data_IF_860016424817
#
_entry.id   IF_860016424817
#
_cell.length_a   1.000
_cell.length_b   1.000
_cell.length_c   1.000
_cell.angle_alpha   90.00
_cell.angle_beta   90.00
_cell.angle_gamma   90.00
#
_symmetry.space_group_name_H-M   'P 1'
#
loop_
_entity.id
_entity.type
_entity.pdbx_description
1 polymer ?
#
# COMPACT_ATOMS: atom_id res chain seq x y z
N UNK A 1 -6.26 50.14 -9.15
CA UNK A 1 -5.81 48.92 -8.46
C UNK A 1 -5.65 47.78 -9.06
N UNK A 2 -4.36 47.48 -8.47
CA UNK A 2 -3.09 46.45 -9.32
C UNK A 2 -3.27 44.94 -8.64
N UNK A 3 -3.57 44.14 -9.56
CA UNK A 3 -3.84 42.38 -9.26
C UNK A 3 -2.58 42.22 -9.53
N UNK A 4 -2.22 42.27 -7.62
CA UNK A 4 -0.60 41.21 -8.02
C UNK A 4 -0.62 40.05 -8.46
N UNK A 5 0.65 39.70 -9.13
CA UNK A 5 0.84 39.03 -10.12
C UNK A 5 0.92 37.70 -9.52
N UNK A 6 0.32 36.84 -10.03
CA UNK A 6 0.04 35.48 -9.45
C UNK A 6 1.14 34.72 -9.97
N UNK A 7 1.85 34.53 -8.84
CA UNK A 7 3.38 33.56 -8.98
C UNK A 7 2.88 32.70 -9.72
N UNK A 8 3.45 32.25 -11.00
CA UNK A 8 3.26 31.27 -12.01
C UNK A 8 3.95 29.74 -11.37
N UNK A 9 3.27 29.57 -10.44
CA UNK A 9 3.74 27.99 -9.89
C UNK A 9 4.30 27.38 -11.43
N UNK A 10 5.00 27.70 -11.46
CA UNK A 10 6.02 26.70 -12.34
C UNK A 10 6.12 25.10 -11.79
N UNK A 11 5.29 24.76 -13.01
CA UNK A 11 5.04 22.97 -12.64
C UNK A 11 5.91 22.16 -11.91
N UNK A 12 6.02 22.20 -10.53
CA UNK A 12 6.77 21.38 -9.37
C UNK A 12 7.17 19.74 -9.84
N UNK A 13 6.21 19.16 -10.89
CA UNK A 13 6.10 18.06 -11.46
C UNK A 13 6.14 18.05 -12.73
N UNK A 14 7.67 17.28 -13.23
CA UNK A 14 7.66 16.76 -14.39
C UNK A 14 6.18 16.41 -15.19
N UNK A 15 6.12 16.98 -16.58
CA UNK A 15 4.92 16.34 -16.86
C UNK A 15 4.88 14.47 -17.64
N UNK A 16 6.35 14.34 -18.21
CA UNK A 16 6.59 12.38 -18.39
C UNK A 16 5.82 12.81 -19.97
N UNK A 17 5.81 13.74 -20.89
CA UNK A 17 5.07 13.55 -21.96
C UNK A 17 3.77 13.20 -21.86
N UNK A 18 3.00 13.46 -20.54
CA UNK A 18 1.66 12.49 -20.61
C UNK A 18 0.29 13.29 -20.23
N UNK A 19 -0.64 13.41 -20.43
CA UNK A 19 -1.60 14.27 -20.06
C UNK A 19 -1.73 13.96 -18.42
N UNK A 20 -2.23 14.76 -18.01
CA UNK A 20 -2.32 14.57 -16.12
C UNK A 20 -2.91 13.78 -15.40
N UNK A 21 -3.69 12.97 -16.07
CA UNK A 21 -4.62 11.56 -15.60
C UNK A 21 -4.17 10.28 -16.06
N UNK A 22 -3.69 10.32 -17.34
CA UNK A 22 -2.48 9.04 -17.45
C UNK A 22 -0.97 9.55 -16.77
N UNK A 23 -0.70 10.12 -16.55
CA UNK A 23 0.72 10.61 -15.69
C UNK A 23 0.29 10.64 -14.08
N UNK A 24 -0.97 10.34 -13.81
CA UNK A 24 -1.22 9.92 -12.31
C UNK A 24 -1.47 8.57 -11.92
N UNK A 25 -2.21 8.08 -13.35
CA UNK A 25 -2.24 6.70 -13.30
C UNK A 25 -0.66 5.91 -13.30
N UNK A 26 -0.09 6.26 -14.22
CA UNK A 26 1.54 5.58 -14.34
C UNK A 26 2.43 5.86 -12.70
N UNK A 27 2.09 6.86 -11.86
CA UNK A 27 2.91 7.11 -11.11
C UNK A 27 2.12 6.54 -10.10
N UNK A 28 0.99 6.79 -10.23
CA UNK A 28 0.35 5.30 -9.23
C UNK A 28 0.34 4.05 -8.91
N UNK A 29 0.65 3.30 -10.83
CA UNK A 29 1.30 2.30 -10.52
C UNK A 29 2.58 1.85 -10.49
N UNK A 30 3.72 3.09 -10.68
CA UNK A 30 4.47 2.35 -9.84
C UNK A 30 5.26 2.80 -8.96
N UNK A 31 4.37 3.61 -7.90
CA UNK A 31 4.39 3.84 -6.16
C UNK A 31 4.18 2.38 -6.01
N UNK A 32 2.53 1.95 -6.22
CA UNK A 32 2.17 0.45 -5.62
C UNK A 32 3.30 -0.78 -5.96
N UNK A 33 3.93 -0.98 -6.99
CA UNK A 33 4.85 -1.73 -7.54
C UNK A 33 6.10 -1.61 -6.62
N UNK A 34 6.68 0.01 -5.99
CA UNK A 34 8.01 -0.17 -5.50
C UNK A 34 6.98 -0.39 -3.19
N UNK A 35 6.18 -0.68 -3.26
CA UNK A 35 5.69 -0.27 -2.18
C UNK A 35 5.81 -1.95 -2.09
N UNK A 36 5.01 -2.96 -3.24
CA UNK A 36 4.56 -4.56 -2.95
C UNK A 36 5.76 -4.67 -2.98
N UNK A 37 7.27 -4.36 -3.96
CA UNK A 37 7.89 -5.15 -3.75
C UNK A 37 9.29 -4.46 -3.23
N UNK A 38 9.63 -3.41 -2.53
CA UNK A 38 10.45 -2.44 -1.98
C UNK A 38 11.35 -1.90 -3.06
N UNK A 39 11.36 -2.96 -4.56
CA UNK A 39 12.50 -1.89 -5.41
C UNK A 39 11.67 -1.77 -6.72
N UNK A 40 12.02 -1.04 -7.75
CA UNK A 40 11.50 -1.13 -9.13
C UNK A 40 12.62 -0.87 -10.11
N UNK A 41 12.68 -1.09 -11.36
CA UNK A 41 13.45 -0.53 -12.52
C UNK A 41 12.89 0.67 -13.30
N UNK A 42 12.99 1.32 -13.48
CA UNK A 42 12.38 2.43 -13.90
C UNK A 42 13.76 3.38 -14.63
N UNK A 43 12.91 4.70 -15.88
CA UNK A 43 13.78 5.63 -15.67
C UNK A 43 13.65 6.90 -14.74
N UNK A 44 15.20 7.59 -15.06
CA UNK A 44 15.74 8.59 -13.54
C UNK A 44 14.75 9.57 -13.85
N UNK A 45 13.98 9.78 -14.63
CA UNK A 45 12.82 11.16 -14.27
C UNK A 45 11.78 10.45 -13.77
N UNK A 46 11.13 9.30 -13.75
CA UNK A 46 9.91 8.77 -13.58
C UNK A 46 10.43 8.33 -11.72
N UNK A 47 11.67 7.81 -11.66
CA UNK A 47 12.00 7.76 -10.24
C UNK A 47 12.30 8.66 -9.38
N UNK A 48 12.74 9.84 -9.86
CA UNK A 48 12.41 11.44 -9.15
C UNK A 48 10.95 11.47 -8.87
N UNK A 49 10.27 11.71 -9.66
CA UNK A 49 8.41 11.87 -9.42
C UNK A 49 8.07 10.63 -8.40
N UNK A 50 8.23 9.51 -8.52
CA UNK A 50 7.66 8.58 -8.07
C UNK A 50 8.15 8.47 -6.29
N UNK A 51 9.66 8.75 -5.82
CA UNK A 51 9.57 9.27 -5.10
C UNK A 51 9.02 10.27 -4.11
N UNK A 52 9.04 11.42 -4.62
CA UNK A 52 7.54 12.72 -3.93
C UNK A 52 6.32 12.18 -3.83
N UNK A 53 5.98 10.99 -4.25
CA UNK A 53 4.98 10.56 -3.83
C UNK A 53 4.86 10.03 -2.72
N UNK A 54 6.10 8.64 -2.87
CA UNK A 54 5.93 7.43 -1.80
C UNK A 54 6.57 8.01 -0.47
N UNK A 55 7.52 9.05 -0.13
CA UNK A 55 8.39 9.45 0.75
C UNK A 55 7.24 9.65 1.85
N UNK A 56 6.24 10.99 1.24
CA UNK A 56 5.16 11.49 2.12
C UNK A 56 3.84 10.12 2.67
N UNK A 57 4.25 9.11 2.21
CA UNK A 57 3.18 7.77 2.68
C UNK A 57 3.86 7.33 3.59
N UNK A 58 5.02 7.27 3.53
CA UNK A 58 6.00 6.09 4.37
C UNK A 58 5.92 6.78 5.11
N UNK A 59 6.23 8.30 5.31
CA UNK A 59 6.14 9.57 6.71
C UNK A 59 5.08 9.13 6.92
N UNK A 60 3.80 9.29 6.83
CA UNK A 60 2.49 8.86 7.12
C UNK A 60 2.21 7.63 8.38
N UNK A 61 2.21 6.64 7.31
CA UNK A 61 2.60 5.34 8.48
C UNK A 61 3.43 5.47 8.91
N UNK A 62 4.94 6.03 8.99
CA UNK A 62 5.69 5.65 10.62
C UNK A 62 5.38 6.67 11.74
N UNK A 63 4.76 7.78 11.49
CA UNK A 63 4.11 8.61 12.64
C UNK A 63 2.50 8.26 13.21
N UNK A 64 2.03 7.11 11.94
CA UNK A 64 1.11 6.69 12.87
C UNK A 64 0.92 5.34 13.02
N UNK A 65 2.09 4.63 12.86
CA UNK A 65 2.60 3.41 13.22
C UNK A 65 1.52 2.35 14.17
N UNK A 66 1.66 3.14 15.21
CA UNK A 66 1.56 2.93 16.85
C UNK A 66 0.17 3.07 17.20
N UNK A 67 -0.45 3.61 16.46
CA UNK A 67 -2.09 4.83 16.98
C UNK A 67 -3.21 3.71 16.74
N UNK A 68 -3.45 2.61 17.64
CA UNK A 68 -4.51 1.98 17.63
C UNK A 68 -4.88 1.28 19.04
N UNK A 69 -5.87 0.65 19.34
CA UNK A 69 -6.15 0.00 20.24
C UNK A 69 -6.47 -1.79 19.88
N UNK A 70 -6.41 -2.60 21.27
CA UNK A 70 -6.39 -3.73 20.94
C UNK A 70 -8.01 -3.83 21.51
N UNK A 71 -8.93 -4.47 20.47
CA UNK A 71 -10.30 -4.78 20.78
C UNK A 71 -10.02 -6.34 21.03
N UNK A 72 -11.01 -6.97 21.85
CA UNK A 72 -11.67 -8.37 21.96
C UNK A 72 -13.09 -8.30 21.49
N UNK A 73 -12.88 -9.19 20.70
CA UNK A 73 -14.32 -8.95 19.50
C UNK A 73 -14.55 -10.12 19.84
N UNK A 74 -15.67 -10.66 19.86
CA UNK A 74 -16.67 -12.23 19.61
C UNK A 74 -16.67 -12.26 18.24
N UNK A 75 -15.76 -13.04 17.78
CA UNK A 75 -16.17 -14.00 15.98
C UNK A 75 -16.66 -15.11 16.09
N UNK A 76 -17.91 -15.24 15.20
CA UNK A 76 -18.38 -16.58 15.08
C UNK A 76 -17.46 -17.34 14.26
N UNK A 77 -16.92 -18.26 14.25
CA UNK A 77 -16.24 -19.13 13.37
C UNK A 77 -16.81 -20.38 13.27
N UNK A 78 -16.53 -21.31 11.57
CA UNK A 78 -16.93 -22.53 11.75
C UNK A 78 -16.70 -23.88 12.44
N UNK A 79 -17.77 -23.97 13.29
CA UNK A 79 -16.95 -25.47 14.40
C UNK A 79 -16.87 -26.34 13.31
N UNK A 80 -15.45 -27.17 13.45
CA UNK A 80 -14.52 -27.75 12.29
C UNK A 80 -14.26 -29.59 13.05
N UNK A 81 -14.84 -30.70 12.51
CA UNK A 81 -14.70 -31.92 13.30
C UNK A 81 -13.36 -32.29 13.11
N UNK A 82 -12.88 -33.13 13.74
CA UNK A 82 -11.57 -33.93 13.61
C UNK A 82 -11.03 -33.72 12.34
N UNK A 83 -11.99 -33.87 11.22
CA UNK A 83 -11.11 -34.37 9.90
C UNK A 83 -10.98 -32.70 8.98
N UNK A 84 -11.21 -31.81 9.78
CA UNK A 84 -10.96 -30.04 9.38
C UNK A 84 -12.27 -29.99 8.80
N UNK A 85 -13.74 -30.57 8.67
CA UNK A 85 -14.78 -30.56 7.69
C UNK A 85 -15.69 -29.85 8.82
N UNK A 86 -16.57 -28.61 7.94
CA UNK A 86 -17.31 -27.81 8.64
C UNK A 86 -18.36 -28.51 9.32
N UNK A 87 -19.23 -28.58 10.69
CA UNK A 87 -20.05 -29.56 11.59
C UNK A 87 -20.99 -28.57 10.71
N UNK A 88 -22.20 -29.11 10.41
CA UNK A 88 -23.39 -29.00 10.10
C UNK A 88 -24.36 -29.47 10.66
N UNK A 89 -25.56 -28.88 11.37
CA UNK A 89 -26.82 -29.32 12.21
C UNK A 89 -27.77 -29.00 11.16
N UNK A 90 -28.84 -30.27 11.02
CA UNK A 90 -30.09 -30.31 10.35
C UNK A 90 -31.43 -29.48 11.40
N UNK A 91 -31.43 -28.17 10.72
CA UNK A 91 -32.79 -27.08 11.68
C UNK A 91 -33.86 -27.37 10.25
N UNK A 92 -34.81 -27.38 10.79
CA UNK A 92 -36.08 -26.91 9.94
C UNK A 92 -35.96 -27.32 8.35
N UNK A 93 -35.60 -28.73 8.37
CA UNK A 93 -34.90 -29.29 7.07
C UNK A 93 -33.93 -28.92 6.52
N UNK A 94 -32.94 -27.87 6.78
CA UNK A 94 -31.94 -27.49 6.20
C UNK A 94 -30.75 -27.67 7.11
N UNK A 95 -29.46 -27.71 6.49
CA UNK A 95 -28.56 -27.95 6.62
C UNK A 95 -27.20 -26.49 7.30
N UNK A 96 -27.43 -26.07 8.40
CA UNK A 96 -27.21 -24.91 8.49
C UNK A 96 -25.44 -25.51 9.74
N UNK A 97 -24.62 -24.18 9.15
CA UNK A 97 -23.31 -23.89 9.82
C UNK A 97 -23.05 -23.90 10.92
N UNK A 98 -23.10 -25.03 12.14
CA UNK A 98 -22.14 -24.24 13.38
C UNK A 98 -21.36 -23.68 13.74
N UNK A 99 -21.54 -22.55 14.24
CA UNK A 99 -20.48 -21.60 15.13
C UNK A 99 -20.22 -21.29 16.30
N UNK A 100 -18.96 -21.31 16.49
CA UNK A 100 -18.71 -21.71 18.04
C UNK A 100 -17.96 -19.67 18.09
N UNK A 101 -18.18 -19.34 19.19
CA UNK A 101 -18.06 -17.84 19.86
C UNK A 101 -16.37 -18.03 20.44
N UNK A 102 -15.33 -17.27 19.31
CA UNK A 102 -14.26 -17.30 19.72
C UNK A 102 -13.80 -15.73 20.28
N UNK A 103 -13.30 -15.61 21.46
CA UNK A 103 -12.38 -14.41 21.55
C UNK A 103 -11.50 -14.10 20.76
N UNK A 104 -11.36 -13.07 20.17
CA UNK A 104 -10.54 -12.46 19.24
C UNK A 104 -9.99 -11.16 19.46
N UNK A 105 -8.62 -10.80 19.73
CA UNK A 105 -8.04 -9.90 20.00
C UNK A 105 -7.78 -9.05 18.40
N UNK A 106 -8.23 -7.64 18.24
CA UNK A 106 -8.20 -7.80 16.93
C UNK A 106 -8.22 -5.64 17.41
N UNK A 107 -6.64 -5.55 16.23
CA UNK A 107 -6.22 -3.68 16.58
C UNK A 107 -7.50 -2.68 15.42
N UNK A 108 -7.87 -2.40 16.02
CA UNK A 108 -8.70 -0.87 15.87
C UNK A 108 -8.15 -0.11 15.74
N UNK A 109 -7.90 0.57 14.23
CA UNK A 109 -7.49 1.91 13.71
C UNK A 109 -8.08 2.87 15.11
N UNK A 110 -7.38 4.29 15.80
CA UNK A 110 -7.76 5.52 15.98
C UNK A 110 -8.02 6.10 14.93
N UNK A 111 -8.73 7.08 15.16
CA UNK A 111 -9.26 8.35 13.87
C UNK A 111 -8.42 8.96 13.09
N UNK A 112 -7.15 9.28 13.39
CA UNK A 112 -5.93 9.17 12.86
C UNK A 112 -5.25 8.38 11.92
N UNK A 113 -5.30 7.18 12.64
CA UNK A 113 -4.65 5.98 11.80
C UNK A 113 -5.69 5.83 10.48
N UNK A 114 -6.95 5.65 11.00
CA UNK A 114 -8.15 5.56 10.33
C UNK A 114 -8.07 6.76 8.46
N UNK A 115 -7.63 7.80 8.98
CA UNK A 115 -7.59 8.53 7.97
C UNK A 115 -6.09 8.58 7.05
N UNK A 116 -5.28 8.44 8.08
CA UNK A 116 -4.08 7.60 7.01
C UNK A 116 -4.06 6.51 6.16
N UNK A 117 -4.44 5.97 6.69
CA UNK A 117 -5.17 4.79 6.18
C UNK A 117 -5.78 5.04 4.89
N UNK A 118 -7.03 5.80 4.70
CA UNK A 118 -7.74 6.31 3.86
C UNK A 118 -7.09 7.10 2.83
N UNK A 119 -6.14 7.73 3.37
CA UNK A 119 -4.76 8.58 2.13
C UNK A 119 -4.40 7.40 1.08
N UNK A 120 -3.79 6.44 2.00
CA UNK A 120 -2.73 5.49 1.58
C UNK A 120 -3.72 4.82 0.73
N UNK A 121 -4.67 4.11 0.72
CA UNK A 121 -5.30 3.80 -0.12
C UNK A 121 -6.20 4.48 -1.23
N UNK A 122 -6.40 5.72 -1.33
CA UNK A 122 -6.78 7.11 -2.06
C UNK A 122 -5.65 6.79 -2.99
N UNK A 123 -4.27 6.55 -2.33
CA UNK A 123 -2.95 6.94 -3.62
C UNK A 123 -2.42 5.31 -4.22
N UNK A 124 -2.78 4.27 -3.42
CA UNK A 124 -2.13 3.12 -4.04
C UNK A 124 -3.35 2.29 -4.30
N UNK A 125 -2.88 1.65 -5.69
CA UNK A 125 -4.13 -0.12 -6.57
C UNK A 125 -3.88 -0.99 -5.50
N UNK A 126 -4.61 -1.58 -5.42
CA UNK A 126 -4.88 -2.90 -5.12
C UNK A 126 -3.84 -4.29 -5.18
N UNK A 127 -3.43 -4.47 -4.98
CA UNK A 127 -2.44 -5.37 -5.52
C UNK A 127 -2.89 -7.09 -4.76
N UNK A 128 -2.91 -8.54 -5.74
CA UNK A 128 -3.12 -9.70 -5.94
C UNK A 128 -2.03 -10.70 -5.99
N UNK A 129 -1.46 -10.89 -5.12
CA UNK A 129 -0.85 -12.24 -5.53
C UNK A 129 -0.96 -13.46 -5.47
N UNK A 130 -1.06 -14.02 -7.05
CA UNK A 130 -0.99 -15.40 -8.06
C UNK A 130 -0.17 -16.24 -7.38
N UNK A 131 -0.45 -17.23 -6.39
CA UNK A 131 -0.01 -18.10 -6.09
C UNK A 131 0.12 -19.42 -7.37
N UNK A 132 0.74 -20.75 -7.41
CA UNK A 132 0.49 -21.60 -8.46
C UNK A 132 -0.87 -22.09 -8.68
N UNK A 133 -2.03 -22.00 -7.78
CA UNK A 133 -3.53 -22.26 -8.62
C UNK A 133 -4.35 -20.61 -8.26
N UNK A 134 -5.25 -20.87 -8.64
CA UNK A 134 -5.97 -19.80 -9.29
C UNK A 134 -6.98 -19.57 -7.53
N UNK A 135 -7.29 -20.63 -6.81
CA UNK A 135 -7.34 -20.39 -5.27
C UNK A 135 -6.34 -20.04 -4.29
N UNK A 136 -5.39 -20.08 -4.70
CA UNK A 136 -4.09 -19.36 -3.83
C UNK A 136 -3.72 -18.06 -4.18
N UNK A 137 -4.57 -17.32 -5.03
CA UNK A 137 -4.63 -15.95 -4.80
C UNK A 137 -4.84 -15.18 -3.67
N UNK A 138 -4.29 -14.46 -3.10
CA UNK A 138 -4.10 -13.75 -1.78
C UNK A 138 -4.58 -11.97 -2.68
N UNK A 139 -5.18 -11.15 -1.98
CA UNK A 139 -4.82 -9.90 -1.73
C UNK A 139 -3.81 -9.31 -0.68
N UNK A 140 -3.07 -8.45 -1.14
CA UNK A 140 -2.19 -8.15 -0.04
C UNK A 140 -2.98 -6.94 0.08
N UNK A 141 -2.86 -6.42 1.54
CA UNK A 141 -2.68 -5.19 2.00
C UNK A 141 -1.93 -4.08 1.94
N UNK A 142 -1.91 -3.57 1.18
CA UNK A 142 -0.43 -2.33 1.29
C UNK A 142 -0.57 -1.67 2.33
N UNK A 143 -1.78 -0.95 2.68
CA UNK A 143 -1.43 -0.33 3.66
C UNK A 143 -1.20 -0.91 4.89
N UNK A 144 -1.95 -1.73 5.56
CA UNK A 144 -1.33 -2.72 6.61
C UNK A 144 -0.19 -2.92 6.70
N UNK A 145 0.41 -3.45 4.83
CA UNK A 145 2.30 -3.55 4.75
C UNK A 145 3.48 -2.32 5.30
N UNK A 146 2.49 -0.93 4.65
CA UNK A 146 3.03 0.18 5.73
C UNK A 146 3.65 0.78 7.14
N UNK A 147 2.19 0.35 7.79
CA UNK A 147 1.78 0.06 9.00
C UNK A 147 3.04 -0.85 9.63
N UNK A 148 2.73 -1.94 8.96
CA UNK A 148 3.44 -2.83 10.32
C UNK A 148 4.97 -3.30 9.72
N UNK A 149 4.76 -3.18 8.70
CA UNK A 149 6.15 -3.13 8.11
C UNK A 149 7.52 -2.24 7.88
N UNK A 150 7.25 -0.87 7.24
CA UNK A 150 7.66 0.07 7.03
C UNK A 150 7.24 0.92 8.17
N UNK A 151 6.25 0.83 8.94
CA UNK A 151 6.67 2.05 9.85
C UNK A 151 7.37 2.17 10.76
N UNK A 152 7.31 0.37 11.64
CA UNK A 152 8.66 0.39 12.30
C UNK A 152 10.15 0.56 12.01
N UNK A 153 10.21 -0.22 10.67
CA UNK A 153 11.63 0.31 10.12
C UNK A 153 12.09 1.33 9.89
N UNK A 154 11.05 3.01 9.57
CA UNK A 154 11.60 4.11 9.64
C UNK A 154 10.98 5.24 10.34
N UNK A 155 10.91 4.20 11.34
CA UNK A 155 10.04 4.97 13.13
C UNK A 155 11.04 6.11 13.63
N UNK A 156 12.64 5.89 13.49
CA UNK A 156 13.81 7.52 13.71
C UNK A 156 14.52 8.05 13.10
N UNK A 157 13.42 7.35 11.36
CA UNK A 157 13.88 8.52 10.04
C UNK A 157 13.14 9.23 9.57
N UNK A 158 13.76 10.69 9.72
CA UNK A 158 12.94 11.97 9.20
C UNK A 158 13.23 12.15 7.69
N UNK A 159 13.05 11.01 6.90
CA UNK A 159 12.61 11.65 5.27
C UNK A 159 14.50 10.37 4.40
N UNK A 160 14.07 10.74 3.52
CA UNK A 160 15.01 10.06 2.54
C UNK A 160 14.95 8.30 2.62
N UNK A 161 13.74 8.46 2.80
CA UNK A 161 13.23 6.47 2.55
C UNK A 161 13.53 5.48 1.53
N UNK A 162 13.91 6.44 0.05
CA UNK A 162 14.14 6.09 -0.62
C UNK A 162 15.21 6.41 -1.62
N UNK A 163 16.54 5.36 -2.20
CA UNK A 163 17.52 5.42 -2.83
C UNK A 163 17.54 5.23 -4.35
N UNK A 164 18.05 5.85 -5.29
CA UNK A 164 17.99 5.82 -6.98
C UNK A 164 19.44 5.22 -6.83
N UNK A 165 19.92 4.58 -7.56
CA UNK A 165 21.03 3.99 -8.07
C UNK A 165 20.57 3.81 -9.69
N UNK A 166 22.00 4.70 -10.03
CA UNK A 166 21.94 4.53 -11.95
C UNK A 166 22.31 3.15 -12.18
N UNK A 167 22.03 2.51 -12.91
CA UNK A 167 22.24 1.22 -13.82
C UNK A 167 23.21 1.68 -15.09
N UNK A 168 22.46 2.48 -15.74
CA UNK A 168 23.20 3.03 -17.46
C UNK A 168 22.29 2.99 -18.25
N UNK A 169 22.71 3.21 -19.36
CA UNK A 169 22.15 4.08 -20.80
C UNK A 169 21.22 2.52 -21.37
N UNK A 170 19.91 2.88 -21.54
CA UNK A 170 18.99 1.68 -22.18
C UNK A 170 19.17 2.02 -23.52
N UNK A 171 19.41 0.63 -24.27
CA UNK A 171 19.83 0.34 -25.75
C UNK A 171 19.50 1.14 -26.75
N UNK A 172 17.81 1.07 -26.34
CA UNK A 172 16.92 1.09 -27.75
C UNK A 172 16.49 2.63 -27.33
N UNK A 173 16.50 3.68 -26.47
CA UNK A 173 16.13 4.74 -26.81
C UNK A 173 17.16 5.51 -25.84
N UNK A 174 18.82 5.40 -24.93
CA UNK A 174 19.41 5.94 -24.25
C UNK A 174 18.79 6.72 -23.01
N UNK A 175 17.68 5.64 -22.71
CA UNK A 175 17.35 6.40 -21.28
C UNK A 175 17.92 5.74 -20.49
N UNK A 176 18.32 6.73 -19.07
CA UNK A 176 18.74 6.39 -18.09
C UNK A 176 18.08 5.43 -17.56
N UNK A 177 18.88 4.02 -17.34
CA UNK A 177 17.72 3.19 -16.18
C UNK A 177 18.35 3.66 -14.85
N UNK A 178 17.65 3.37 -13.64
CA UNK A 178 18.26 3.12 -12.68
C UNK A 178 16.70 2.61 -11.75
N UNK A 179 17.69 1.81 -10.65
CA UNK A 179 17.35 1.52 -9.56
C UNK A 179 16.85 2.07 -8.39
N UNK A 180 15.40 2.08 -8.38
CA UNK A 180 14.47 3.03 -7.34
C UNK A 180 14.28 1.90 -5.90
N UNK A 181 14.92 1.95 -4.94
CA UNK A 181 14.90 1.02 -3.66
C UNK A 181 14.27 2.48 -2.52
N UNK A 182 13.79 0.77 -1.71
CA UNK A 182 13.31 1.59 -0.41
C UNK A 182 14.53 0.89 0.64
N UNK A 183 15.25 2.16 1.29
CA UNK A 183 16.49 1.65 2.03
C UNK A 183 16.10 1.01 3.09
#
# INVERSE_FOLDING_TARGET
>A
MLRKGGSTIMAMYRKLGRKSDVRRALLRSQATALIANGKIITTEARAKEVRRVVEPLIALAAKEKDNFETVTVTAKVPKKDANGKRVKEERDGKKVTVFDEVKKEIKKDKPSRMNARRKIQSVLYGVTEVGAKKRDTKKVDLAAKLFDEYGPKYAGRNGGYTRIVKIGQRKGDAAMEVLLELV
#
